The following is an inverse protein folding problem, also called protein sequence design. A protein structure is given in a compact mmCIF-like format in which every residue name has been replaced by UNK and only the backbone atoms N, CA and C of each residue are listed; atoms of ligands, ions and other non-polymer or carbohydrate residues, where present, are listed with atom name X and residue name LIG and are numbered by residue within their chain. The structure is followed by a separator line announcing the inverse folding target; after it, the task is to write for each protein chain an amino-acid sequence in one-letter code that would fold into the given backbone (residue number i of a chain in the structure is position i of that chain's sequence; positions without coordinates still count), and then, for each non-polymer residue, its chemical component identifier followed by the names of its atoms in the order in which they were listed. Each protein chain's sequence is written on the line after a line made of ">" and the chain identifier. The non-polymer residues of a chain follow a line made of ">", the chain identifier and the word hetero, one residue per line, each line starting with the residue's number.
data_IF_351400431042
#
_entry.id   IF_351400431042
#
_cell.length_a   1.000
_cell.length_b   1.000
_cell.length_c   1.000
_cell.angle_alpha   90.00
_cell.angle_beta   90.00
_cell.angle_gamma   90.00
#
_symmetry.space_group_name_H-M   'P 1'
#
loop_
_entity.id
_entity.type
_entity.pdbx_description
1 polymer ?
#
# COMPACT_ATOMS: atom_id res chain seq x y z
N UNK A 1 -1.19 -22.15 -0.81
CA UNK A 1 -1.28 -23.38 -2.02
C UNK A 1 -2.01 -22.60 -3.15
N UNK A 2 -2.02 -23.66 -3.97
CA UNK A 2 -3.14 -23.22 -5.11
C UNK A 2 -4.43 -23.68 -4.67
N UNK A 3 -4.69 -24.41 -3.86
CA UNK A 3 -6.16 -25.40 -3.24
C UNK A 3 -6.90 -23.61 -3.35
N UNK A 4 -6.28 -22.79 -3.33
CA UNK A 4 -7.23 -21.66 -3.06
C UNK A 4 -7.25 -20.97 -3.64
N UNK A 5 -6.94 -20.75 -5.35
CA UNK A 5 -7.09 -20.38 -6.27
C UNK A 5 -8.26 -20.90 -6.68
N UNK A 6 -8.50 -22.18 -7.20
CA UNK A 6 -9.85 -22.81 -7.43
C UNK A 6 -10.77 -23.14 -6.45
N UNK A 7 -10.83 -22.73 -5.28
CA UNK A 7 -12.14 -22.90 -4.60
C UNK A 7 -12.27 -21.55 -4.05
N UNK A 8 -11.29 -19.96 -4.76
CA UNK A 8 -12.18 -19.02 -4.49
C UNK A 8 -12.76 -18.47 -6.01
N UNK A 9 -12.74 -19.69 -7.26
CA UNK A 9 -13.03 -19.65 -8.53
C UNK A 9 -13.12 -18.42 -9.54
N UNK A 10 -11.98 -17.67 -9.06
CA UNK A 10 -12.21 -16.27 -9.40
C UNK A 10 -10.83 -15.96 -10.34
N UNK A 11 -11.31 -16.07 -11.75
CA UNK A 11 -10.93 -15.74 -13.08
C UNK A 11 -10.17 -14.12 -12.80
N UNK A 12 -10.90 -13.55 -11.62
CA UNK A 12 -10.40 -12.08 -11.68
C UNK A 12 -9.63 -11.70 -10.27
N UNK A 13 -9.64 -12.41 -9.50
CA UNK A 13 -8.86 -12.41 -8.05
C UNK A 13 -7.14 -12.85 -8.72
N UNK A 14 -6.37 -11.90 -7.76
CA UNK A 14 -4.93 -11.65 -7.58
C UNK A 14 -4.14 -12.57 -6.70
N UNK A 15 -3.88 -13.54 -7.35
CA UNK A 15 -2.71 -14.49 -6.21
C UNK A 15 -2.02 -14.48 -5.66
N UNK A 16 -1.39 -13.19 -5.69
CA UNK A 16 -0.16 -12.41 -5.22
C UNK A 16 -0.09 -11.08 -5.15
N UNK A 17 -0.18 -10.14 -4.43
CA UNK A 17 -0.33 -8.09 -4.60
C UNK A 17 0.66 -7.92 -3.92
N UNK A 18 1.03 -6.81 -3.26
CA UNK A 18 1.99 -6.06 -2.83
C UNK A 18 0.57 -4.62 -2.27
N UNK A 19 1.26 -4.69 -1.32
CA UNK A 19 0.22 -3.38 -0.66
C UNK A 19 1.09 -2.58 0.40
N UNK A 20 0.79 -1.65 1.23
CA UNK A 20 1.48 -0.96 2.60
C UNK A 20 1.03 -1.49 4.36
N UNK A 21 2.17 -2.54 4.33
CA UNK A 21 1.81 -2.52 5.72
C UNK A 21 1.55 -1.72 6.77
N UNK A 22 2.86 -0.52 6.23
CA UNK A 22 2.79 0.54 7.56
C UNK A 22 3.27 1.82 6.88
N UNK A 23 2.11 2.69 6.38
CA UNK A 23 2.40 4.10 5.60
C UNK A 23 3.98 4.73 6.57
N UNK A 24 4.38 5.81 5.36
CA UNK A 24 5.32 6.96 5.92
C UNK A 24 5.19 7.79 5.27
N UNK A 25 6.11 8.80 5.89
CA UNK A 25 6.54 10.03 5.31
C UNK A 25 7.49 10.23 4.75
N UNK A 26 7.84 10.65 2.75
CA UNK A 26 9.02 11.21 2.67
C UNK A 26 9.25 12.40 1.86
N UNK A 27 10.19 13.57 1.83
CA UNK A 27 10.36 14.47 1.64
C UNK A 27 11.47 14.80 0.62
N UNK A 28 11.24 15.31 -0.47
CA UNK A 28 11.84 16.05 -1.08
C UNK A 28 12.02 17.22 -1.30
N UNK A 29 12.94 18.61 -2.04
CA UNK A 29 13.23 19.42 -1.90
C UNK A 29 13.28 20.08 -3.60
N UNK A 30 12.91 20.47 -4.42
CA UNK A 30 13.60 20.84 -5.44
C UNK A 30 12.71 22.26 -6.00
N UNK A 31 14.30 23.07 -6.36
CA UNK A 31 14.26 24.48 -6.51
C UNK A 31 13.44 25.03 -5.33
N UNK A 32 13.86 24.75 -3.90
CA UNK A 32 13.29 25.41 -3.18
C UNK A 32 12.08 25.36 -2.71
N UNK A 33 11.58 24.41 -3.97
CA UNK A 33 9.77 23.95 -3.29
C UNK A 33 9.87 22.36 -1.91
N UNK A 34 9.33 22.20 -1.73
CA UNK A 34 8.93 21.11 -0.54
C UNK A 34 7.96 20.31 -0.67
N UNK A 35 8.44 19.15 -0.80
CA UNK A 35 7.40 18.00 -1.74
C UNK A 35 7.23 17.12 -0.46
N UNK A 36 6.31 16.99 0.35
CA UNK A 36 5.61 15.96 1.53
C UNK A 36 4.90 15.01 0.90
N UNK A 37 5.25 13.82 0.96
CA UNK A 37 4.20 12.74 0.30
C UNK A 37 4.46 11.65 1.70
N UNK A 38 2.75 11.78 2.10
CA UNK A 38 2.46 10.56 2.65
C UNK A 38 1.65 9.60 2.90
N UNK A 39 2.18 9.00 2.77
CA UNK A 39 1.27 7.23 2.78
C UNK A 39 0.59 6.52 3.53
N UNK A 40 -0.88 6.11 3.15
CA UNK A 40 -1.10 5.75 3.74
C UNK A 40 -2.22 4.19 3.06
N UNK A 41 -1.84 3.11 3.78
CA UNK A 41 -2.84 1.98 3.96
C UNK A 41 -4.52 2.18 3.82
N UNK A 42 -5.29 1.84 2.67
CA UNK A 42 -6.52 2.21 2.44
C UNK A 42 -7.48 1.27 1.43
N UNK A 43 -8.14 0.47 2.14
CA UNK A 43 -9.03 -0.37 1.66
C UNK A 43 -10.44 -0.21 0.91
N UNK A 44 -10.65 1.22 1.00
CA UNK A 44 -11.86 1.53 0.66
C UNK A 44 -11.84 2.88 0.23
N UNK A 45 -12.76 2.97 -0.98
CA UNK A 45 -12.31 4.56 -1.37
C UNK A 45 -13.18 5.77 0.00
N UNK A 46 -13.64 5.57 0.83
CA UNK A 46 -14.19 6.00 2.56
C UNK A 46 -13.22 6.45 3.31
N UNK A 47 -11.96 5.63 3.14
CA UNK A 47 -10.62 6.05 4.27
C UNK A 47 -9.78 6.55 3.47
N UNK A 48 -9.57 6.21 1.94
CA UNK A 48 -9.06 7.43 1.09
C UNK A 48 -9.43 9.07 1.13
N UNK A 49 -10.63 8.98 1.03
CA UNK A 49 -11.55 10.43 1.00
C UNK A 49 -11.00 11.16 2.56
N UNK A 50 -11.67 10.25 3.51
CA UNK A 50 -10.70 10.56 5.12
C UNK A 50 -9.47 11.25 5.09
N UNK A 51 -8.41 10.24 4.40
CA UNK A 51 -7.00 10.60 4.51
C UNK A 51 -6.72 12.00 3.96
N UNK A 52 -7.33 12.14 3.00
CA UNK A 52 -7.16 13.43 1.97
C UNK A 52 -7.64 14.34 2.89
N UNK A 53 -8.85 14.23 3.16
CA UNK A 53 -8.97 15.64 3.92
C UNK A 53 -8.56 15.57 5.56
N UNK A 54 -8.22 15.13 5.66
CA UNK A 54 -6.99 14.98 7.39
C UNK A 54 -5.87 15.62 6.51
N UNK A 55 -4.87 15.17 5.48
CA UNK A 55 -4.26 16.15 5.47
C UNK A 55 -4.23 17.26 4.69
N UNK A 56 -5.55 17.67 3.74
CA UNK A 56 -5.92 19.26 3.53
C UNK A 56 -5.72 19.82 4.98
N UNK A 57 -6.39 19.08 5.96
CA UNK A 57 -6.19 19.98 7.37
C UNK A 57 -4.75 20.42 7.96
N UNK A 58 -4.39 19.01 7.64
CA UNK A 58 -3.06 19.10 8.70
C UNK A 58 -1.97 20.34 7.70
N UNK A 59 -2.23 20.74 6.68
CA UNK A 59 -1.34 21.13 5.83
C UNK A 59 -2.18 22.02 5.09
N UNK A 60 -3.16 22.75 5.51
CA UNK A 60 -3.98 23.93 5.35
C UNK A 60 -3.46 25.08 4.65
N UNK A 61 -1.87 25.29 5.19
CA UNK A 61 -1.28 26.40 4.60
C UNK A 61 -0.64 26.32 3.40
N UNK A 62 -0.77 25.24 2.47
CA UNK A 62 0.09 24.47 1.68
C UNK A 62 -0.99 25.56 0.87
N UNK A 63 -0.21 25.29 -0.82
CA UNK A 63 -1.23 25.85 -1.80
C UNK A 63 -2.08 24.54 -2.62
N UNK A 64 -1.09 23.22 -2.97
CA UNK A 64 -1.22 21.93 -3.63
C UNK A 64 -1.24 20.94 -2.43
N UNK A 65 -2.15 20.08 -2.06
CA UNK A 65 -2.16 19.13 -1.61
C UNK A 65 -2.67 17.85 -2.47
N UNK A 66 -2.26 17.49 -3.54
CA UNK A 66 -2.15 16.47 -5.10
C UNK A 66 -2.20 15.17 -3.89
N UNK A 67 -3.11 14.42 -4.60
CA UNK A 67 -3.10 12.80 -4.09
C UNK A 67 -2.72 12.00 -5.19
N UNK A 68 -3.28 10.98 -5.07
CA UNK A 68 -3.55 9.23 -6.06
C UNK A 68 -3.72 8.39 -5.27
N UNK A 69 -4.73 7.50 -5.45
CA UNK A 69 -4.93 6.53 -4.71
C UNK A 69 -5.66 5.15 -6.10
N UNK A 70 -5.27 4.12 -5.34
CA UNK A 70 -5.42 2.68 -6.43
C UNK A 70 -5.91 1.67 -5.45
N UNK A 71 -7.51 1.34 -5.26
CA UNK A 71 -7.96 0.25 -4.16
C UNK A 71 -8.45 -0.61 -5.09
N UNK A 72 -8.15 -1.80 -4.62
CA UNK A 72 -9.16 -2.94 -5.36
C UNK A 72 -8.56 -3.86 -6.05
N UNK A 73 -8.83 -5.37 -5.83
CA UNK A 73 -7.71 -6.07 -6.54
C UNK A 73 -7.64 -5.86 -8.08
N UNK A 74 -8.97 -5.04 -8.76
CA UNK A 74 -9.07 -4.79 -10.12
C UNK A 74 -9.10 -3.40 -10.29
N UNK A 75 -8.59 -2.86 -8.66
CA UNK A 75 -7.89 -1.42 -8.94
C UNK A 75 -9.49 -0.30 -9.45
N UNK A 76 -10.79 -0.52 -8.93
CA UNK A 76 -11.73 -0.53 -9.20
C UNK A 76 -12.20 1.04 -8.52
N UNK A 77 -11.21 1.31 -7.61
CA UNK A 77 -11.65 2.88 -7.27
C UNK A 77 -9.92 3.64 -7.45
N UNK A 78 -9.92 4.00 -8.49
CA UNK A 78 -8.36 4.57 -8.70
C UNK A 78 -9.14 6.20 -9.70
N UNK A 79 -8.23 6.98 -8.52
CA UNK A 79 -8.77 8.76 -8.89
C UNK A 79 -7.36 9.40 -8.38
N UNK A 80 -6.72 10.33 -9.25
CA UNK A 80 -6.38 11.09 -8.89
C UNK A 80 -6.80 12.47 -8.86
N UNK A 81 -5.88 14.25 -8.67
CA UNK A 81 -5.82 15.24 -8.42
C UNK A 81 -4.86 16.17 -8.20
N UNK A 82 -4.81 16.82 -9.46
CA UNK A 82 -3.55 18.01 -9.65
C UNK A 82 -3.28 18.70 -8.03
N UNK A 83 -4.65 19.71 -7.66
CA UNK A 83 -5.25 20.25 -6.50
C UNK A 83 -4.65 21.29 -6.89
N UNK A 84 -5.24 22.17 -8.02
CA UNK A 84 -4.42 23.41 -8.40
C UNK A 84 -3.21 23.71 -9.44
N UNK A 85 -2.33 22.52 -9.51
CA UNK A 85 -1.49 22.70 -10.10
C UNK A 85 -1.97 22.51 -11.90
N UNK A 86 -0.39 22.51 -12.14
CA UNK A 86 -1.03 22.72 -13.92
C UNK A 86 -1.22 21.70 -14.42
N UNK A 87 -2.81 21.39 -14.86
CA UNK A 87 -3.52 19.79 -15.58
C UNK A 87 -2.11 18.84 -15.79
N UNK A 88 -2.06 17.21 -15.30
CA UNK A 88 -1.34 16.32 -15.66
C UNK A 88 0.16 16.58 -15.05
N UNK A 89 0.42 17.51 -14.05
CA UNK A 89 1.72 17.57 -13.53
C UNK A 89 1.95 16.93 -12.23
N UNK A 90 0.77 16.62 -11.49
CA UNK A 90 1.10 16.14 -10.55
C UNK A 90 0.21 15.04 -9.72
N UNK A 91 -1.05 14.86 -9.53
CA UNK A 91 -1.60 13.76 -9.55
C UNK A 91 -1.40 12.29 -10.52
N UNK A 92 -1.81 12.46 -12.10
CA UNK A 92 -1.26 11.76 -12.96
C UNK A 92 0.53 11.17 -12.57
N UNK A 93 1.55 11.78 -12.43
CA UNK A 93 2.76 11.24 -12.12
C UNK A 93 2.83 10.43 -11.02
N UNK A 94 1.98 10.93 -9.60
CA UNK A 94 2.03 10.39 -8.55
C UNK A 94 1.28 9.04 -9.03
N UNK A 95 0.25 8.65 -9.45
CA UNK A 95 -0.63 7.43 -9.83
C UNK A 95 0.29 6.72 -10.91
N UNK A 96 1.03 7.29 -11.63
CA UNK A 96 1.66 6.53 -12.66
C UNK A 96 3.20 5.87 -11.31
N UNK A 97 3.34 6.21 -10.97
CA UNK A 97 4.45 5.60 -9.41
C UNK A 97 3.74 4.60 -8.89
N UNK A 98 3.06 4.63 -8.14
CA UNK A 98 1.72 3.82 -7.71
C UNK A 98 1.26 2.73 -8.69
N UNK A 99 0.95 2.86 -9.88
CA UNK A 99 0.76 1.47 -11.01
C UNK A 99 2.18 0.99 -11.31
N UNK A 100 3.23 2.05 -11.14
CA UNK A 100 4.39 0.99 -12.16
C UNK A 100 5.00 0.29 -10.74
N UNK A 101 5.11 0.56 -9.63
CA UNK A 101 5.31 -0.17 -8.30
C UNK A 101 4.35 -1.17 -8.26
N UNK A 102 3.46 -1.35 -8.88
CA UNK A 102 2.37 -2.41 -8.73
C UNK A 102 1.72 -2.63 -7.53
N UNK A 103 1.00 -1.10 -6.65
CA UNK A 103 0.79 -1.40 -5.07
C UNK A 103 -0.84 -1.09 -5.03
N UNK A 104 -1.51 -2.01 -4.65
CA UNK A 104 -2.45 -2.33 -3.79
C UNK A 104 -2.87 -1.30 -3.37
N UNK A 105 -4.36 -1.27 -2.51
CA UNK A 105 -4.43 -0.61 -1.42
C UNK A 105 -3.69 0.97 -1.33
N UNK A 106 -3.39 1.44 -1.99
CA UNK A 106 -2.74 2.82 -1.16
C UNK A 106 -3.19 4.38 -1.25
N UNK A 107 -2.95 4.87 -0.77
CA UNK A 107 -3.38 6.09 -1.12
C UNK A 107 -2.05 7.22 -0.89
N UNK A 108 -1.89 8.11 -1.87
CA UNK A 108 -0.88 8.84 -1.27
C UNK A 108 -0.92 10.48 -1.35
N UNK A 109 -1.00 11.47 -0.73
CA UNK A 109 -1.10 12.97 -0.79
C UNK A 109 0.51 13.12 -0.87
N UNK A 110 0.53 14.60 -1.72
CA UNK A 110 1.82 14.95 -1.82
C UNK A 110 1.77 16.61 -1.91
N UNK A 111 1.90 17.19 -0.71
CA UNK A 111 1.78 18.11 -0.31
C UNK A 111 3.18 19.45 -0.97
N UNK A 112 2.85 20.34 -1.65
CA UNK A 112 3.91 21.05 -1.95
C UNK A 112 3.98 22.66 -1.09
N UNK A 113 5.19 22.88 -1.11
CA UNK A 113 5.17 24.22 -0.52
C UNK A 113 6.12 25.32 -1.44
N UNK A 114 5.70 26.03 -2.26
CA UNK A 114 6.16 26.70 -2.92
C UNK A 114 7.36 27.57 -2.60
N UNK A 115 8.69 27.47 -3.05
CA UNK A 115 9.72 28.01 -2.68
C UNK A 115 10.63 29.42 -3.73
N UNK A 116 9.30 29.88 -4.01
CA UNK A 116 9.85 30.86 -4.53
C UNK A 116 10.91 30.76 -5.96
N UNK A 117 10.89 29.62 -6.76
CA UNK A 117 11.46 29.56 -7.96
C UNK A 117 10.60 28.17 -8.53
N UNK A 118 10.20 28.69 -10.14
CA UNK A 118 9.09 27.61 -10.86
C UNK A 118 10.33 26.47 -11.37
N UNK A 119 9.52 25.45 -11.51
CA UNK A 119 9.92 24.62 -11.58
C UNK A 119 9.98 23.85 -13.06
N UNK A 120 8.44 24.96 -13.81
CA UNK A 120 7.99 24.54 -15.20
C UNK A 120 7.39 22.82 -15.19
N UNK A 121 6.82 23.07 -16.19
CA UNK A 121 5.82 21.54 -16.06
C UNK A 121 6.67 19.98 -16.28
N UNK A 122 7.85 19.82 -17.01
CA UNK A 122 8.60 18.56 -16.85
C UNK A 122 9.71 18.41 -15.13
N UNK A 123 9.65 19.72 -14.65
CA UNK A 123 10.31 19.86 -13.22
C UNK A 123 9.03 19.39 -12.44
N UNK A 124 7.92 19.81 -12.42
CA UNK A 124 7.15 19.42 -11.49
C UNK A 124 6.56 17.82 -11.54
N UNK A 125 6.70 17.22 -12.69
CA UNK A 125 5.95 15.94 -13.07
C UNK A 125 7.47 15.05 -12.24
N UNK A 126 8.56 15.61 -12.82
CA UNK A 126 9.62 14.62 -12.20
C UNK A 126 9.59 15.22 -10.25
N UNK A 127 9.57 16.16 -9.95
CA UNK A 127 9.32 16.43 -8.34
C UNK A 127 7.97 15.39 -7.82
N UNK A 128 6.80 15.36 -8.11
CA UNK A 128 6.00 14.83 -7.87
C UNK A 128 5.76 13.17 -7.74
N UNK A 129 6.10 12.86 -8.61
CA UNK A 129 6.83 11.65 -8.97
C UNK A 129 7.76 11.04 -7.62
N UNK A 130 8.86 11.51 -8.05
CA UNK A 130 10.47 11.61 -6.92
C UNK A 130 9.78 11.48 -5.33
N UNK A 131 8.71 12.57 -5.14
CA UNK A 131 8.06 12.74 -3.79
C UNK A 131 7.54 10.81 -3.31
N UNK A 132 6.57 10.52 -4.39
CA UNK A 132 5.87 9.71 -4.31
C UNK A 132 6.94 7.67 -3.79
N UNK A 133 8.00 8.20 -4.77
CA UNK A 133 9.03 7.23 -4.36
C UNK A 133 9.78 7.53 -3.38
N UNK A 134 10.05 8.08 -2.76
CA UNK A 134 10.80 8.60 -1.29
C UNK A 134 9.68 8.38 0.13
N UNK A 135 8.45 8.70 -0.63
CA UNK A 135 6.86 8.05 0.48
C UNK A 135 6.84 6.74 0.82
N UNK A 136 6.99 5.83 -0.56
CA UNK A 136 7.04 4.56 -0.60
C UNK A 136 8.26 3.63 -0.21
N UNK A 137 9.61 4.52 -0.27
CA UNK A 137 10.60 3.99 0.31
C UNK A 137 10.67 4.29 1.85
N UNK A 138 9.92 5.06 2.55
CA UNK A 138 10.11 5.29 3.67
C UNK A 138 8.57 4.27 4.29
N UNK A 139 7.58 3.99 3.68
CA UNK A 139 6.84 2.84 3.87
C UNK A 139 7.24 1.83 3.92
N UNK A 140 6.45 0.73 4.68
CA UNK A 140 6.41 -0.93 4.53
C UNK A 140 5.62 -1.71 3.18
N UNK A 141 6.42 -2.15 2.95
CA UNK A 141 5.82 -2.85 1.74
C UNK A 141 5.72 -4.05 1.86
N UNK A 142 4.60 -4.43 1.58
CA UNK A 142 4.19 -6.31 1.91
C UNK A 142 3.73 -7.06 0.72
N UNK A 143 4.23 -7.97 0.23
CA UNK A 143 3.24 -9.16 -0.77
C UNK A 143 2.33 -9.80 -0.06
N UNK A 144 1.19 -9.50 -0.09
CA UNK A 144 0.53 -10.17 0.33
C UNK A 144 -0.75 -11.77 -0.52
N UNK A 145 -0.36 -12.73 -0.55
CA UNK A 145 -1.07 -13.72 -0.64
C UNK A 145 -2.26 -14.53 -0.28
N UNK A 146 -3.21 -14.61 -1.37
CA UNK A 146 -4.40 -15.38 -1.08
C UNK A 146 -4.47 -16.81 -0.81
N UNK A 147 -5.08 -17.15 0.20
CA UNK A 147 -5.29 -18.55 0.92
C UNK A 147 -6.12 -18.94 1.48
N UNK A 148 -6.30 -20.49 2.21
CA UNK A 148 -6.93 -21.22 2.96
C UNK A 148 -6.23 -21.03 4.27
N UNK A 149 -6.52 -20.32 5.54
CA UNK A 149 -6.19 -20.76 6.48
C UNK A 149 -6.95 -21.82 7.17
N UNK A 150 -6.01 -23.14 7.49
CA UNK A 150 -6.01 -23.94 8.33
C UNK A 150 -5.57 -24.39 9.66
N UNK A 151 -7.04 -24.43 10.44
CA UNK A 151 -6.69 -24.86 11.70
C UNK A 151 -6.60 -26.38 12.03
N UNK A 152 -5.29 -26.98 12.43
CA UNK A 152 -5.10 -28.27 12.54
C UNK A 152 -4.64 -28.39 14.58
N UNK A 153 -5.26 -29.13 14.88
CA UNK A 153 -4.92 -29.67 16.64
C UNK A 153 -4.69 -30.83 16.44
N UNK A 154 -3.77 -30.86 17.23
CA UNK A 154 -2.54 -31.64 17.92
C UNK A 154 -1.82 -31.65 19.37
N UNK A 155 -1.56 -32.81 19.64
CA UNK A 155 -0.71 -32.84 21.08
C UNK A 155 0.01 -32.45 21.43
N UNK A 156 0.77 -32.02 22.13
CA UNK A 156 2.27 -31.23 22.87
C UNK A 156 3.14 -32.14 22.02
N UNK A 157 3.13 -33.38 22.06
CA UNK A 157 4.74 -33.93 21.52
C UNK A 157 4.58 -34.24 19.62
N UNK A 158 3.46 -33.76 19.23
CA UNK A 158 3.53 -33.44 17.51
C UNK A 158 3.41 -32.30 17.12
N UNK A 159 3.79 -31.29 17.94
CA UNK A 159 3.80 -29.87 17.52
C UNK A 159 5.08 -29.89 16.66
N UNK A 160 6.23 -29.97 17.11
CA UNK A 160 7.75 -29.56 16.47
C UNK A 160 7.36 -31.07 14.70
N UNK A 161 7.23 -31.41 14.78
CA UNK A 161 7.05 -32.31 13.80
C UNK A 161 5.75 -31.53 12.77
N UNK A 162 4.85 -31.01 13.13
CA UNK A 162 3.79 -30.03 12.33
C UNK A 162 4.48 -28.66 12.19
N UNK A 163 4.97 -28.06 12.86
CA UNK A 163 5.83 -27.14 12.36
C UNK A 163 7.03 -27.64 11.08
N UNK A 164 7.99 -28.69 11.31
CA UNK A 164 8.61 -29.06 10.17
C UNK A 164 8.24 -29.27 9.18
N UNK A 165 7.22 -30.03 9.28
CA UNK A 165 6.09 -30.22 8.08
C UNK A 165 5.78 -28.95 7.12
N UNK A 166 5.19 -28.03 8.16
CA UNK A 166 4.91 -26.77 7.63
C UNK A 166 6.09 -26.13 6.70
N UNK A 167 7.29 -26.13 7.65
CA UNK A 167 8.20 -25.45 7.03
C UNK A 167 8.58 -26.28 5.88
N UNK A 168 8.89 -27.63 5.48
CA UNK A 168 9.24 -28.50 4.04
C UNK A 168 8.38 -27.94 3.42
N UNK A 169 6.84 -27.68 3.27
CA UNK A 169 6.10 -27.40 2.66
C UNK A 169 5.68 -25.84 2.42
N UNK A 170 6.75 -24.80 2.89
CA UNK A 170 6.57 -23.15 2.86
C UNK A 170 4.94 -22.96 3.29
N UNK A 171 4.53 -23.62 4.25
CA UNK A 171 3.15 -23.10 4.91
C UNK A 171 3.48 -22.12 6.02
N UNK A 172 3.00 -20.76 5.82
CA UNK A 172 3.09 -19.55 7.13
C UNK A 172 1.97 -20.42 8.28
N UNK A 173 2.52 -20.42 9.50
CA UNK A 173 1.98 -20.38 10.38
C UNK A 173 1.53 -19.07 11.06
N UNK A 174 0.10 -19.18 11.23
CA UNK A 174 -0.42 -17.48 11.57
C UNK A 174 -0.04 -17.54 12.77
N UNK A 175 -1.07 -19.05 13.75
CA UNK A 175 -1.24 -18.24 15.24
C UNK A 175 -0.83 -19.95 15.60
N UNK A 176 -0.52 -19.84 16.95
CA UNK A 176 -0.59 -21.37 17.76
C UNK A 176 -1.19 -21.17 19.23
N UNK A 177 -2.22 -22.19 19.53
CA UNK A 177 -2.69 -21.96 20.50
C UNK A 177 -2.74 -22.93 21.37
N UNK A 178 -2.21 -22.74 22.32
CA UNK A 178 -1.62 -23.88 23.13
C UNK A 178 -3.02 -24.15 25.11
N UNK A 179 -3.75 -24.75 24.75
CA UNK A 179 -4.94 -25.09 25.44
C UNK A 179 -4.50 -26.60 26.22
N UNK A 180 -6.05 -27.58 26.58
CA UNK A 180 -5.51 -28.82 26.46
C UNK A 180 -4.65 -29.67 25.40
N UNK A 181 -4.81 -28.94 24.10
CA UNK A 181 -4.10 -29.31 22.80
C UNK A 181 -3.79 -28.18 22.10
N UNK A 182 -3.07 -28.64 21.30
CA UNK A 182 -2.35 -27.33 20.38
C UNK A 182 -2.69 -26.86 19.06
N UNK A 183 -3.79 -25.96 19.17
CA UNK A 183 -4.13 -25.39 17.71
C UNK A 183 -3.47 -24.50 16.77
N UNK A 184 -2.92 -25.56 15.77
CA UNK A 184 -1.87 -24.21 14.91
C UNK A 184 -2.82 -23.95 13.97
N UNK A 185 -2.71 -22.49 13.70
CA UNK A 185 -3.39 -21.77 12.54
C UNK A 185 -2.42 -22.22 11.26
N UNK A 186 -2.37 -22.29 10.18
CA UNK A 186 -1.86 -22.42 8.93
C UNK A 186 -1.94 -21.53 7.84
N UNK A 187 -1.70 -20.77 6.78
CA UNK A 187 -2.00 -20.56 5.55
C UNK A 187 -1.49 -21.74 4.36
N UNK A 188 -2.82 -21.80 3.98
CA UNK A 188 -2.50 -22.99 2.96
C UNK A 188 -2.92 -22.89 1.43
#
# INVERSE_FOLDING_TARGET
>A
GHLWRNKLGGSGMLENYKTIYAGGEGEITEKKSRFIATVRLVEKEEDALAFIEEMKKKYWDARHNCYAYSIGEHREFTRCSDDGEPSGTAGRPMLDVILGEDIYNVAVVVTRYFGGVLLGTGGLVRAYSGAVQAGLGASKVIEKHHGISLALTADYTAIGKLQYIAGENQLPILDTEYTGRVIMHLLV
#
